data_IF_628482694761
#
_entry.id   IF_628482694761
#
_cell.length_a   1.000
_cell.length_b   1.000
_cell.length_c   1.000
_cell.angle_alpha   90.00
_cell.angle_beta   90.00
_cell.angle_gamma   90.00
#
_symmetry.space_group_name_H-M   'P 1'
#
loop_
_entity.id
_entity.type
_entity.pdbx_description
1 polymer ?
#
# COMPACT_ATOMS: atom_id res chain seq x y z
N UNK A 1 -10.55 23.67 2.81
CA UNK A 1 -9.96 22.57 2.54
C UNK A 1 -10.20 22.16 3.06
N UNK A 2 -10.08 20.57 2.53
CA UNK A 2 -9.78 19.46 2.64
C UNK A 2 -8.73 18.29 3.17
N UNK A 3 -8.69 17.53 3.66
CA UNK A 3 -7.38 16.65 3.95
C UNK A 3 -7.67 15.36 4.23
N UNK A 4 -7.29 14.48 3.69
CA UNK A 4 -7.02 13.24 2.87
C UNK A 4 -5.96 12.22 3.49
N UNK A 5 -6.40 11.60 4.19
CA UNK A 5 -5.38 10.22 4.66
C UNK A 5 -5.55 8.91 4.10
N UNK A 6 -4.48 8.38 3.67
CA UNK A 6 -4.05 7.17 2.67
C UNK A 6 -3.34 6.09 3.82
N UNK A 7 -4.39 5.31 4.40
CA UNK A 7 -3.30 4.45 4.88
C UNK A 7 -3.14 3.14 4.71
N UNK A 8 -1.75 2.36 4.37
CA UNK A 8 -1.48 1.08 4.39
C UNK A 8 -1.81 0.66 5.24
N UNK A 9 -2.51 -0.83 4.64
CA UNK A 9 -3.12 -1.91 5.65
C UNK A 9 -1.59 -2.66 6.25
N UNK A 10 -2.09 -2.78 7.09
CA UNK A 10 -0.88 -3.92 8.42
C UNK A 10 -0.70 -4.97 7.76
N UNK A 11 0.74 -5.20 8.22
CA UNK A 11 1.44 -6.68 8.08
C UNK A 11 0.07 -7.87 7.08
N UNK A 12 0.54 -8.27 6.13
CA UNK A 12 -0.16 -9.52 5.88
C UNK A 12 0.53 -10.60 5.80
N UNK A 13 -0.19 -12.18 5.90
CA UNK A 13 0.60 -13.26 6.18
C UNK A 13 1.21 -13.66 5.09
N UNK A 14 2.60 -13.41 4.94
CA UNK A 14 3.38 -14.22 3.83
C UNK A 14 3.74 -15.31 4.19
N UNK A 15 3.30 -16.70 3.50
CA UNK A 15 3.30 -17.81 2.90
C UNK A 15 2.60 -18.60 3.58
N UNK A 16 1.41 -17.60 4.11
CA UNK A 16 0.43 -18.83 5.00
C UNK A 16 -0.76 -19.36 3.51
N UNK A 17 -1.61 -20.31 3.78
CA UNK A 17 -2.42 -20.55 2.40
C UNK A 17 -3.49 -19.40 2.05
N UNK A 18 -3.58 -18.13 3.07
CA UNK A 18 -4.09 -16.83 2.40
C UNK A 18 -3.40 -16.17 2.88
N UNK A 19 -2.88 -15.53 1.48
CA UNK A 19 -1.30 -13.93 1.52
C UNK A 19 -2.53 -12.63 2.35
N UNK A 20 -3.96 -13.16 2.07
CA UNK A 20 -4.74 -11.57 1.78
C UNK A 20 -5.54 -11.45 3.35
N UNK A 21 -4.79 -12.33 4.22
CA UNK A 21 -5.12 -12.38 5.53
C UNK A 21 -3.95 -11.45 6.80
N UNK A 22 -4.30 -10.59 7.65
CA UNK A 22 -3.40 -10.30 8.53
C UNK A 22 -2.42 -10.93 9.55
N UNK A 23 -1.49 -11.09 9.45
CA UNK A 23 -0.84 -11.42 10.24
C UNK A 23 -0.50 -11.25 11.91
N UNK A 24 -0.55 -12.07 12.78
CA UNK A 24 -0.86 -11.46 14.03
C UNK A 24 0.25 -10.16 14.64
N UNK A 25 1.36 -10.24 14.15
CA UNK A 25 1.32 -8.82 13.89
C UNK A 25 0.80 -7.26 13.27
N UNK A 26 0.30 -7.93 11.73
CA UNK A 26 -0.51 -6.71 11.27
C UNK A 26 -1.83 -6.42 12.21
N UNK A 27 -2.69 -7.37 13.05
CA UNK A 27 -3.67 -7.54 14.03
C UNK A 27 -2.81 -5.88 15.16
N UNK A 28 -1.72 -6.27 15.64
CA UNK A 28 -1.00 -5.46 16.80
C UNK A 28 -0.97 -4.12 16.12
N UNK A 29 -0.73 -4.00 14.60
CA UNK A 29 -0.24 -2.25 13.88
C UNK A 29 -1.49 -1.91 13.98
N UNK A 30 -2.79 -2.80 13.16
CA UNK A 30 -3.54 -2.43 13.22
C UNK A 30 -4.51 -1.12 14.29
N UNK A 31 -4.22 -2.34 15.82
CA UNK A 31 -4.77 -1.64 17.11
C UNK A 31 -4.07 -1.02 17.70
N UNK A 32 -2.76 -0.50 17.16
CA UNK A 32 -1.89 1.07 17.67
C UNK A 32 -2.02 1.62 16.67
N UNK A 33 -2.66 1.44 15.63
CA UNK A 33 -2.61 2.63 14.43
C UNK A 33 -4.28 3.10 14.99
N UNK A 34 -5.20 2.49 15.75
CA UNK A 34 -6.44 2.63 16.37
C UNK A 34 -6.21 3.51 17.34
N UNK A 35 -5.54 2.98 18.69
CA UNK A 35 -4.96 3.76 19.42
C UNK A 35 -4.70 5.08 19.62
N UNK A 36 -3.55 5.46 18.38
CA UNK A 36 -3.26 6.46 18.09
C UNK A 36 -4.30 7.50 17.29
N UNK A 37 -4.85 7.40 16.59
CA UNK A 37 -6.44 8.05 16.58
C UNK A 37 -7.03 8.44 17.16
N UNK A 38 -7.54 7.65 17.95
CA UNK A 38 -8.31 7.96 19.18
C UNK A 38 -7.68 9.15 20.17
N UNK A 39 -6.56 8.61 20.41
CA UNK A 39 -5.72 9.68 21.34
C UNK A 39 -5.57 11.03 20.89
N UNK A 40 -5.37 11.10 19.51
CA UNK A 40 -5.35 12.29 18.77
C UNK A 40 -6.78 12.67 18.79
N UNK A 41 -7.66 12.04 18.98
CA UNK A 41 -9.08 12.90 18.59
C UNK A 41 -9.28 12.88 17.29
N UNK A 42 -9.06 12.27 16.38
CA UNK A 42 -9.07 12.10 14.77
C UNK A 42 -10.68 11.70 13.92
N UNK A 43 -10.84 12.89 13.88
CA UNK A 43 -12.40 12.12 13.43
C UNK A 43 -12.68 12.35 11.68
N UNK A 44 -13.40 11.60 11.51
CA UNK A 44 -13.34 11.65 9.71
C UNK A 44 -14.33 11.86 9.38
N UNK A 45 -14.93 12.21 8.29
CA UNK A 45 -16.32 12.55 7.76
C UNK A 45 -16.57 11.39 7.29
N UNK A 46 -15.74 10.95 6.06
CA UNK A 46 -15.99 9.98 4.99
C UNK A 46 -14.80 8.60 5.14
N UNK A 47 -14.92 7.54 5.05
CA UNK A 47 -14.02 6.32 5.26
C UNK A 47 -14.33 5.41 3.82
N UNK A 48 -13.34 5.41 3.24
CA UNK A 48 -13.13 4.72 1.93
C UNK A 48 -12.32 3.34 2.80
N UNK A 49 -12.55 1.89 1.75
CA UNK A 49 -11.39 0.81 1.91
C UNK A 49 -11.43 0.42 0.47
N UNK A 50 -10.48 -0.39 -0.11
CA UNK A 50 -9.94 -0.91 -0.92
C UNK A 50 -10.52 -2.09 -0.54
N UNK A 51 -10.54 -2.96 -1.94
CA UNK A 51 -11.21 -4.42 -1.86
C UNK A 51 -10.48 -5.61 -1.60
N UNK A 52 -9.30 -5.60 -0.93
CA UNK A 52 -8.62 -6.76 -0.28
C UNK A 52 -9.28 -6.82 0.94
N UNK A 53 -9.04 -8.24 1.49
CA UNK A 53 -9.17 -8.35 3.15
C UNK A 53 -8.65 -7.59 4.21
N UNK A 54 -6.90 -7.82 3.33
CA UNK A 54 -6.04 -7.49 4.74
C UNK A 54 -6.22 -5.59 4.82
N UNK A 55 -7.25 -5.06 3.76
CA UNK A 55 -7.26 -3.29 3.88
C UNK A 55 -8.35 -3.46 4.87
N UNK A 56 -9.67 -4.07 4.66
CA UNK A 56 -10.83 -4.48 5.21
C UNK A 56 -10.82 -4.54 6.56
N UNK A 57 -9.94 -5.52 6.84
CA UNK A 57 -9.28 -6.13 8.37
C UNK A 57 -8.67 -4.82 9.32
N UNK A 58 -7.38 -4.47 8.34
CA UNK A 58 -6.61 -3.02 9.20
C UNK A 58 -7.77 -2.24 9.77
N UNK A 59 -8.75 -1.66 8.41
CA UNK A 59 -10.05 -0.93 8.85
C UNK A 59 -11.44 -1.33 9.82
N UNK A 60 -11.43 -2.72 9.90
CA UNK A 60 -12.61 -3.26 11.20
C UNK A 60 -11.94 -3.20 12.28
N UNK A 61 -10.51 -3.34 12.65
CA UNK A 61 -9.76 -3.50 14.00
C UNK A 61 -10.00 -1.83 14.49
N UNK A 62 -9.29 -1.11 13.63
CA UNK A 62 -9.37 0.51 14.13
C UNK A 62 -10.54 0.94 14.22
N UNK A 63 -11.62 0.80 13.54
CA UNK A 63 -13.50 1.08 13.61
C UNK A 63 -13.19 0.21 15.26
N UNK A 64 -12.92 -1.15 15.58
CA UNK A 64 -13.48 -1.42 16.94
C UNK A 64 -13.13 -0.79 17.63
N UNK A 65 -11.44 -0.10 18.00
CA UNK A 65 -10.87 0.45 18.91
C UNK A 65 -11.54 2.22 18.81
N UNK A 66 -12.64 2.60 17.69
CA UNK A 66 -12.98 3.66 17.93
C UNK A 66 -14.53 3.02 18.60
N UNK A 67 -15.14 2.32 18.31
CA UNK A 67 -16.60 1.68 19.29
C UNK A 67 -16.09 1.75 20.72
N UNK A 68 -14.89 1.24 21.09
CA UNK A 68 -14.89 0.47 22.52
C UNK A 68 -14.40 1.88 23.08
N UNK A 69 -14.04 3.15 22.43
CA UNK A 69 -14.13 4.48 23.30
C UNK A 69 -15.21 5.75 23.03
N UNK A 70 -16.17 5.02 22.35
CA UNK A 70 -17.60 5.95 22.46
C UNK A 70 -17.30 7.23 21.21
N UNK A 71 -16.17 6.30 20.47
CA UNK A 71 -16.03 7.68 18.76
C UNK A 71 -16.66 7.03 17.88
N UNK A 72 -17.16 8.07 17.06
CA UNK A 72 -17.98 7.91 15.73
C UNK A 72 -16.58 7.77 14.49
N UNK A 73 -16.67 6.46 14.12
CA UNK A 73 -15.85 6.31 12.62
C UNK A 73 -16.92 5.92 11.88
N UNK A 74 -17.02 6.82 10.36
CA UNK A 74 -18.14 6.73 9.40
C UNK A 74 -18.13 5.20 8.96
N UNK A 75 -19.51 4.53 8.18
CA UNK A 75 -19.61 3.33 7.79
C UNK A 75 -18.43 3.50 6.57
N UNK A 76 -17.65 1.87 5.80
CA UNK A 76 -16.96 2.30 5.08
C UNK A 76 -17.37 2.06 3.33
N UNK A 77 -17.13 3.01 2.77
CA UNK A 77 -17.36 2.78 1.17
C UNK A 77 -16.16 2.07 0.40
N UNK A 78 -16.55 1.47 -0.29
CA UNK A 78 -16.13 0.35 -1.12
C UNK A 78 -15.88 1.05 -2.30
N UNK A 79 -14.09 1.44 -2.45
CA UNK A 79 -13.50 1.83 -3.56
C UNK A 79 -12.78 1.10 -4.25
N UNK A 80 -13.44 0.28 -5.59
CA UNK A 80 -12.33 -0.60 -6.44
C UNK A 80 -11.14 -0.10 -6.40
N UNK A 81 -10.57 1.42 -7.12
CA UNK A 81 -9.50 2.03 -7.30
C UNK A 81 -8.10 2.03 -6.36
N UNK A 82 -8.96 1.74 -5.22
CA UNK A 82 -8.13 1.61 -3.80
C UNK A 82 -7.26 -0.08 -3.44
N UNK A 83 -6.86 -0.38 -4.79
CA UNK A 83 -6.60 -1.72 -5.13
C UNK A 83 -5.40 -1.68 -4.89
N UNK A 84 -4.35 -3.06 -4.98
CA UNK A 84 -2.84 -3.35 -5.42
C UNK A 84 -2.30 -3.68 -6.18
N UNK A 85 -1.24 -3.56 -7.00
CA UNK A 85 -0.91 -4.22 -7.88
C UNK A 85 -0.48 -5.61 -7.72
N UNK A 86 -0.91 -6.57 -8.72
CA UNK A 86 -0.23 -7.94 -8.47
C UNK A 86 0.78 -8.21 -8.60
N UNK A 87 2.09 -7.38 -8.40
CA UNK A 87 3.28 -8.06 -8.83
C UNK A 87 4.05 -8.85 -7.74
N UNK A 88 3.59 -9.91 -6.93
CA UNK A 88 4.35 -10.63 -6.45
C UNK A 88 3.79 -11.67 -7.10
N UNK A 89 2.56 -12.00 -7.43
CA UNK A 89 1.94 -12.99 -8.24
C UNK A 89 2.83 -12.78 -9.54
N UNK A 90 3.10 -11.51 -10.35
CA UNK A 90 3.80 -11.32 -11.96
C UNK A 90 5.25 -11.72 -11.29
N UNK A 91 5.91 -11.78 -10.72
CA UNK A 91 7.00 -11.94 -10.43
C UNK A 91 7.53 -13.46 -10.25
N UNK A 92 6.59 -14.54 -9.05
CA UNK A 92 6.12 -15.47 -9.62
C UNK A 92 6.12 -16.37 -10.75
N UNK A 93 5.21 -15.89 -11.90
CA UNK A 93 4.84 -15.99 -13.19
C UNK A 93 6.31 -15.85 -13.63
N UNK A 94 6.89 -14.60 -14.10
CA UNK A 94 7.96 -14.27 -14.71
C UNK A 94 9.37 -14.69 -14.51
N UNK A 95 9.76 -15.86 -12.63
CA UNK A 95 10.91 -15.84 -12.27
C UNK A 95 11.38 -16.82 -12.86
N UNK A 96 11.20 -18.05 -13.75
CA UNK A 96 11.91 -19.14 -14.33
C UNK A 96 11.85 -18.50 -15.47
N UNK A 97 11.88 -17.41 -16.00
CA UNK A 97 12.66 -16.36 -17.27
C UNK A 97 13.43 -16.02 -17.14
N UNK A 98 13.31 -14.74 -15.73
CA UNK A 98 14.57 -14.53 -15.11
C UNK A 98 15.53 -15.09 -14.69
N UNK A 99 15.43 -16.03 -14.64
CA UNK A 99 16.40 -17.22 -13.98
C UNK A 99 17.14 -17.44 -15.08
N UNK A 100 16.68 -17.64 -16.23
CA UNK A 100 17.25 -18.05 -17.98
C UNK A 100 18.26 -16.99 -18.59
N UNK A 101 17.60 -15.63 -18.41
CA UNK A 101 17.57 -14.54 -19.08
C UNK A 101 18.36 -13.23 -18.73
N UNK A 102 18.71 -13.36 -17.36
CA UNK A 102 19.48 -12.40 -16.62
C UNK A 102 20.14 -12.84 -15.18
N UNK A 103 21.62 -12.95 -15.93
CA UNK A 103 22.75 -13.43 -14.75
C UNK A 103 22.92 -12.84 -13.60
N UNK A 104 22.66 -11.86 -13.75
CA UNK A 104 22.59 -11.60 -11.62
C UNK A 104 21.27 -12.28 -10.70
N UNK A 105 20.13 -12.24 -11.64
CA UNK A 105 18.85 -12.92 -11.11
C UNK A 105 19.31 -14.48 -10.68
N UNK A 106 19.92 -14.96 -11.47
CA UNK A 106 20.39 -16.52 -11.97
C UNK A 106 21.35 -16.51 -10.17
N UNK A 107 22.46 -15.75 -10.54
CA UNK A 107 23.33 -15.34 -9.36
C UNK A 107 22.62 -15.67 -7.87
N UNK A 108 21.86 -14.44 -7.63
CA UNK A 108 20.91 -14.27 -6.57
C UNK A 108 20.36 -15.14 -6.43
N UNK A 109 19.91 -16.44 -6.75
CA UNK A 109 19.02 -17.33 -6.59
C UNK A 109 19.90 -18.56 -6.25
N UNK A 110 21.14 -18.66 -6.81
CA UNK A 110 22.32 -20.02 -6.40
C UNK A 110 22.67 -19.18 -5.14
N UNK A 111 22.87 -17.97 -4.72
CA UNK A 111 22.69 -17.59 -3.38
C UNK A 111 22.16 -17.80 -2.22
N UNK A 112 20.97 -17.98 -2.97
CA UNK A 112 19.89 -18.11 -1.61
C UNK A 112 20.03 -19.70 -1.41
N UNK A 113 20.30 -20.40 -2.81
CA UNK A 113 20.14 -22.09 -1.98
C UNK A 113 21.28 -22.62 -1.43
N UNK A 114 22.62 -21.83 -1.41
CA UNK A 114 23.72 -21.73 -0.92
C UNK A 114 23.78 -21.24 0.98
N UNK A 115 22.81 -20.69 0.72
CA UNK A 115 22.61 -19.70 2.43
C UNK A 115 21.39 -18.98 2.20
N UNK A 116 20.64 -20.16 2.46
CA UNK A 116 19.03 -19.42 3.31
C UNK A 116 18.89 -18.10 4.14
N UNK A 117 20.02 -17.63 4.49
CA UNK A 117 19.52 -16.62 5.32
C UNK A 117 19.80 -15.38 4.61
N UNK A 118 19.81 -15.58 3.49
CA UNK A 118 20.71 -14.29 2.30
C UNK A 118 18.85 -14.17 1.44
N UNK A 119 18.07 -14.95 1.83
CA UNK A 119 16.59 -15.25 0.96
C UNK A 119 16.25 -14.42 1.02
N UNK A 120 15.44 -13.84 2.20
CA UNK A 120 14.99 -12.01 2.18
C UNK A 120 15.52 -10.66 1.50
N UNK A 121 16.89 -10.86 1.52
CA UNK A 121 17.79 -9.66 1.00
C UNK A 121 17.16 -10.01 -0.39
N UNK A 122 18.11 -10.53 -0.83
CA UNK A 122 18.11 -11.43 -2.75
C UNK A 122 17.12 -11.13 -3.25
N UNK A 123 15.77 -11.82 -2.10
CA UNK A 123 14.31 -11.94 -3.18
C UNK A 123 14.05 -10.55 -3.19
N UNK A 124 13.90 -9.49 -2.24
CA UNK A 124 13.75 -8.20 -2.08
C UNK A 124 14.36 -7.08 -3.38
N UNK A 125 15.44 -7.66 -3.80
CA UNK A 125 16.43 -7.48 -4.87
C UNK A 125 15.86 -7.43 -5.99
N UNK A 126 15.75 -8.65 -5.91
CA UNK A 126 14.58 -9.51 -7.68
C UNK A 126 13.48 -8.83 -7.76
N UNK A 127 12.63 -9.08 -6.62
CA UNK A 127 11.23 -8.27 -6.78
C UNK A 127 11.45 -6.96 -7.25
N UNK A 128 12.45 -6.20 -6.59
CA UNK A 128 12.98 -4.48 -6.67
C UNK A 128 13.39 -4.29 -8.22
N UNK A 129 13.94 -5.38 -9.30
CA UNK A 129 14.19 -5.20 -10.33
C UNK A 129 13.06 -5.53 -10.94
N UNK A 130 12.28 -6.71 -11.02
CA UNK A 130 10.89 -7.07 -11.58
C UNK A 130 9.94 -5.85 -11.75
N UNK A 131 10.38 -5.25 -10.82
CA UNK A 131 8.87 -3.87 -10.78
C UNK A 131 9.67 -3.27 -11.37
N UNK A 132 10.79 -2.66 -11.34
CA UNK A 132 11.16 -1.38 -11.88
C UNK A 132 10.97 -2.07 -13.90
N UNK A 133 11.35 -3.08 -14.12
CA UNK A 133 11.10 -3.13 -15.82
C UNK A 133 9.66 -3.19 -16.25
N UNK A 134 8.82 -4.23 -15.14
CA UNK A 134 7.42 -4.18 -15.54
C UNK A 134 6.54 -3.02 -15.20
N UNK A 135 7.36 -2.07 -14.48
CA UNK A 135 6.59 -0.61 -14.38
C UNK A 135 6.81 0.33 -15.70
N UNK A 136 8.19 0.07 -16.03
CA UNK A 136 8.39 0.21 -17.57
C UNK A 136 8.24 -0.25 -18.89
N UNK A 137 7.35 -0.91 -18.67
CA UNK A 137 6.58 -1.88 -19.72
C UNK A 137 7.54 -2.60 -20.61
N UNK A 138 8.26 -3.04 -20.13
CA UNK A 138 9.64 -3.70 -20.78
C UNK A 138 9.08 -5.36 -20.61
N UNK A 139 8.23 -5.76 -19.64
CA UNK A 139 7.97 -7.27 -19.21
C UNK A 139 6.15 -6.93 -19.21
N UNK A 140 5.85 -8.11 -19.88
CA UNK A 140 4.42 -8.44 -19.69
C UNK A 140 3.80 -9.90 -19.24
N UNK A 141 2.69 -9.48 -18.38
CA UNK A 141 2.77 -10.89 -17.72
C UNK A 141 1.10 -11.22 -17.92
N UNK A 142 1.00 -12.10 -18.59
CA UNK A 142 -0.40 -12.69 -19.35
C UNK A 142 -1.02 -13.19 -17.87
N UNK A 143 -2.50 -12.36 -18.37
CA UNK A 143 -3.55 -13.03 -17.35
C UNK A 143 -3.45 -11.78 -15.93
N UNK A 144 -2.44 -10.97 -16.03
CA UNK A 144 -2.23 -9.71 -14.67
C UNK A 144 -2.14 -8.31 -14.99
N UNK A 145 -2.99 -7.42 -14.57
CA UNK A 145 -3.52 -6.69 -15.02
C UNK A 145 -1.70 -5.70 -14.84
N UNK A 146 -1.36 -5.18 -16.54
CA UNK A 146 -0.52 -4.52 -16.54
C UNK A 146 -0.31 -3.05 -15.47
N UNK A 147 1.17 -2.79 -15.26
CA UNK A 147 1.64 -1.91 -14.62
C UNK A 147 0.68 -0.53 -14.53
N UNK A 148 0.81 -0.14 -16.32
CA UNK A 148 -0.12 1.31 -16.43
C UNK A 148 -1.51 1.48 -16.70
N UNK A 149 -2.31 -0.04 -16.20
CA UNK A 149 -3.87 -0.28 -16.34
C UNK A 149 -4.01 0.02 -14.55
N UNK A 150 -3.46 -0.38 -13.78
CA UNK A 150 -3.81 -0.67 -12.43
C UNK A 150 -3.18 0.97 -12.12
N UNK A 151 -2.23 1.65 -12.53
CA UNK A 151 -2.02 2.84 -12.25
C UNK A 151 -3.09 3.65 -12.68
N UNK A 152 -3.92 3.61 -14.19
CA UNK A 152 -5.43 3.76 -14.19
C UNK A 152 -5.88 3.59 -13.63
N UNK A 153 -6.27 2.53 -12.99
CA UNK A 153 -7.36 2.13 -12.24
C UNK A 153 -7.13 3.02 -10.66
N UNK A 154 -5.95 3.25 -10.50
CA UNK A 154 -5.64 4.12 -8.42
C UNK A 154 -6.22 5.77 -9.20
N UNK A 155 -5.84 5.91 -10.44
CA UNK A 155 -6.32 7.29 -10.99
C UNK A 155 -8.24 7.55 -10.87
N UNK A 156 -8.34 6.68 -11.41
CA UNK A 156 -9.87 6.80 -11.40
C UNK A 156 -10.56 6.44 -10.20
N UNK A 157 -9.91 5.84 -9.51
CA UNK A 157 -10.64 5.74 -7.51
C UNK A 157 -10.10 7.31 -6.77
N UNK A 158 -8.88 7.23 -6.97
CA UNK A 158 -8.69 9.10 -6.13
C UNK A 158 -9.28 9.61 -7.55
N UNK A 159 -9.92 10.29 -8.08
CA UNK A 159 -10.80 11.02 -8.76
C UNK A 159 -12.57 10.76 -8.31
N UNK A 160 -13.01 9.69 -8.02
CA UNK A 160 -13.89 9.15 -7.47
C UNK A 160 -14.15 9.73 -5.92
N UNK A 161 -13.18 9.51 -5.28
CA UNK A 161 -12.79 10.28 -3.62
C UNK A 161 -12.67 11.84 -3.71
N UNK A 162 -12.05 11.99 -4.71
CA UNK A 162 -11.99 14.02 -4.70
C UNK A 162 -12.74 14.39 -5.41
N UNK A 163 -13.98 13.67 -5.98
CA UNK A 163 -15.47 14.63 -7.09
C UNK A 163 -16.54 14.00 -5.83
N UNK A 164 -16.29 12.95 -4.86
CA UNK A 164 -17.08 13.10 -3.45
C UNK A 164 -17.60 14.08 -3.02
N UNK A 165 -15.53 14.66 -2.47
CA UNK A 165 -15.05 15.14 -1.69
C UNK A 165 -15.70 16.86 -1.19
N UNK A 166 -16.03 16.67 -0.19
CA UNK A 166 -17.10 18.17 0.64
C UNK A 166 -15.52 19.28 0.86
N UNK A 167 -16.02 20.65 0.72
CA UNK A 167 -15.09 21.41 1.70
C UNK A 167 -14.72 21.92 3.05
N UNK A 168 -13.73 21.50 3.61
CA UNK A 168 -13.17 21.32 5.17
C UNK A 168 -13.30 19.75 5.64
N UNK A 169 -13.90 18.85 4.53
CA UNK A 169 -13.80 17.34 5.05
C UNK A 169 -12.33 16.48 5.59
N UNK A 170 -12.24 15.75 6.47
CA UNK A 170 -11.48 14.98 6.79
C UNK A 170 -11.53 13.71 6.33
N UNK A 171 -10.94 13.35 5.53
CA UNK A 171 -11.30 11.63 4.46
C UNK A 171 -10.21 10.71 4.92
N UNK A 172 -10.64 9.41 5.41
CA UNK A 172 -10.04 8.43 5.83
C UNK A 172 -9.95 7.26 4.36
N UNK A 173 -8.73 6.62 3.58
CA UNK A 173 -8.85 5.88 2.87
C UNK A 173 -7.73 5.03 3.18
N UNK A 174 -8.21 2.97 3.43
CA UNK A 174 -7.36 2.35 3.49
C UNK A 174 -7.16 1.34 2.52
N UNK A 175 -5.46 1.50 2.38
CA UNK A 175 -5.21 1.09 1.27
C UNK A 175 -3.71 0.27 0.92
N UNK A 176 -3.00 -0.12 0.07
CA UNK A 176 -2.20 -0.51 -0.19
C UNK A 176 -1.03 0.08 -1.26
N UNK A 177 0.60 -0.41 -0.79
CA UNK A 177 1.68 0.45 -1.12
C UNK A 177 1.42 1.01 -1.87
N UNK A 178 1.42 0.04 -3.02
CA UNK A 178 1.48 0.58 -4.56
C UNK A 178 0.75 1.83 -4.86
N UNK A 179 -0.59 1.73 -4.40
CA UNK A 179 -1.69 2.48 -4.35
C UNK A 179 -1.73 4.05 -4.29
N UNK A 180 -0.64 3.95 -2.78
CA UNK A 180 -0.26 5.36 -2.47
C UNK A 180 0.88 6.07 -2.38
N UNK A 181 1.84 4.76 -3.37
CA UNK A 181 2.98 5.42 -4.35
C UNK A 181 2.39 6.25 -5.62
N UNK A 182 1.74 5.31 -5.59
CA UNK A 182 1.00 5.86 -7.06
C UNK A 182 0.41 7.38 -7.12
N UNK A 183 -0.69 7.51 -5.80
CA UNK A 183 -1.51 8.67 -5.71
C UNK A 183 -0.56 9.79 -5.10
N UNK A 184 0.76 9.40 -4.72
CA UNK A 184 1.67 10.67 -4.13
C UNK A 184 2.59 10.72 -5.14
N UNK A 185 2.53 10.12 -6.74
CA UNK A 185 3.37 10.40 -7.67
C UNK A 185 2.31 11.45 -8.46
N UNK A 186 1.40 11.24 -8.06
CA UNK A 186 0.12 11.89 -9.30
C UNK A 186 0.49 13.95 -8.12
N UNK A 187 0.47 13.51 -7.29
CA UNK A 187 -0.09 15.04 -6.68
C UNK A 187 1.71 15.45 -7.02
N UNK A 188 2.79 15.06 -6.72
CA UNK A 188 4.18 15.25 -6.55
C UNK A 188 4.23 15.13 -8.40
N UNK A 189 3.37 14.88 -9.54
CA UNK A 189 3.66 15.21 -10.76
C UNK A 189 4.51 14.43 -11.47
N UNK A 190 5.38 13.35 -10.69
CA UNK A 190 6.39 12.27 -11.39
C UNK A 190 6.23 11.60 -11.88
N UNK A 191 6.79 11.57 -13.62
CA UNK A 191 6.66 11.24 -14.63
C UNK A 191 7.50 9.70 -14.56
N UNK A 192 8.63 9.31 -13.70
CA UNK A 192 9.60 8.38 -14.54
C UNK A 192 8.54 7.17 -13.19
N UNK A 193 8.47 6.11 -13.61
CA UNK A 193 7.89 5.15 -13.04
C UNK A 193 8.56 4.43 -12.03
N UNK A 194 9.83 3.70 -12.30
CA UNK A 194 11.11 4.00 -11.32
C UNK A 194 10.94 4.70 -10.06
N UNK A 195 10.68 5.96 -9.97
CA UNK A 195 10.41 7.02 -8.97
C UNK A 195 9.37 6.18 -8.14
N UNK A 196 7.98 5.43 -8.61
CA UNK A 196 6.90 4.93 -8.20
C UNK A 196 6.85 3.87 -7.57
N UNK A 197 7.73 2.93 -8.04
CA UNK A 197 8.53 1.61 -7.95
C UNK A 197 8.97 2.24 -6.55
N UNK A 198 9.99 2.86 -6.30
CA UNK A 198 10.98 3.40 -4.86
C UNK A 198 9.93 4.40 -4.43
N UNK A 199 8.98 4.76 -4.45
CA UNK A 199 8.11 5.26 -3.42
C UNK A 199 6.95 4.32 -2.74
N UNK A 200 6.60 2.93 -4.03
CA UNK A 200 6.23 2.06 -2.95
C UNK A 200 7.17 1.00 -2.04
N UNK A 201 8.56 0.87 -2.47
CA UNK A 201 9.41 -0.12 -1.27
C UNK A 201 9.60 1.05 0.05
N UNK A 202 9.46 1.98 -0.10
CA UNK A 202 9.83 3.60 1.29
C UNK A 202 8.24 3.31 1.96
N UNK A 203 6.86 2.52 1.40
CA UNK A 203 5.60 2.65 2.50
C UNK A 203 6.01 1.77 3.55
N UNK A 204 6.19 1.67 4.63
CA UNK A 204 5.44 0.57 6.31
C UNK A 204 4.10 0.47 6.37
N UNK A 205 4.26 -0.80 7.00
CA UNK A 205 3.01 -1.32 7.25
C UNK A 205 2.14 -0.35 8.38
N UNK A 206 0.91 -0.05 8.20
CA UNK A 206 -0.09 1.05 8.60
C UNK A 206 0.69 2.51 8.77
N UNK A 207 1.74 2.45 7.95
CA UNK A 207 1.84 3.92 7.70
C UNK A 207 1.13 4.51 7.14
N UNK A 208 0.48 6.22 7.32
CA UNK A 208 -0.10 7.07 6.64
C UNK A 208 0.55 8.10 5.89
N UNK A 209 -0.11 8.29 4.56
CA UNK A 209 0.48 9.60 3.92
C UNK A 209 -0.79 10.28 3.69
N UNK A 210 -0.63 11.77 3.93
CA UNK A 210 -1.70 12.75 3.99
C UNK A 210 -1.38 13.84 3.21
N UNK A 211 -2.80 14.43 2.59
CA UNK A 211 -2.82 15.24 1.14
C UNK A 211 -3.81 16.15 1.88
N UNK A 212 -3.62 17.60 1.31
CA UNK A 212 -4.61 18.63 1.11
C UNK A 212 -4.73 18.51 0.23
N UNK A 213 -6.24 18.67 0.09
CA UNK A 213 -7.60 19.03 -1.20
C UNK A 213 -7.85 20.30 -1.66
N UNK A 214 -7.87 20.99 -2.31
CA UNK A 214 -8.24 22.43 -2.60
C UNK A 214 -8.21 22.81 -4.24
N UNK A 215 -9.11 23.91 -4.36
CA UNK A 215 -8.98 24.02 -6.02
C UNK A 215 -9.19 22.81 -6.91
N UNK A 216 -8.84 21.73 -6.95
CA UNK A 216 -8.93 20.50 -7.63
C UNK A 216 -7.38 20.48 -7.74
N UNK A 217 -6.58 20.41 -6.73
CA UNK A 217 -5.69 20.16 -6.86
C UNK A 217 -5.11 19.18 -5.37
N UNK A 218 -4.12 18.64 -5.62
CA UNK A 218 -3.64 17.43 -4.14
C UNK A 218 -2.56 17.72 -3.66
N UNK A 219 -2.14 18.32 -2.81
CA UNK A 219 -1.05 18.45 -2.22
C UNK A 219 -0.26 17.76 -1.19
N UNK A 220 0.85 16.94 -1.50
CA UNK A 220 1.05 16.52 -0.63
C UNK A 220 1.58 17.05 0.97
N UNK A 221 1.19 16.58 2.12
CA UNK A 221 1.21 17.13 3.40
C UNK A 221 2.29 16.31 4.37
N UNK A 222 2.25 14.59 4.91
CA UNK A 222 2.79 13.86 5.29
C UNK A 222 2.69 12.43 4.45
N UNK A 223 4.34 12.54 4.77
CA UNK A 223 4.63 11.18 3.81
C UNK A 223 4.88 10.28 5.26
N UNK A 224 4.64 8.79 4.52
CA UNK A 224 4.85 7.51 5.74
C UNK A 224 5.04 7.73 7.03
N UNK A 225 3.93 8.12 7.25
CA UNK A 225 4.23 8.51 9.07
C UNK A 225 3.99 7.39 10.11
N UNK A 226 4.71 7.32 11.15
CA UNK A 226 4.60 5.86 11.57
C UNK A 226 4.76 6.14 13.31
N UNK A 227 4.15 7.51 13.68
CA UNK A 227 4.60 7.67 14.69
C UNK A 227 3.35 6.93 16.28
N UNK A 228 2.96 6.19 15.29
CA UNK A 228 1.88 4.92 16.40
C UNK A 228 2.58 3.45 16.73
N UNK A 229 3.71 3.83 15.94
CA UNK A 229 4.48 2.23 16.08
C UNK A 229 5.62 2.77 16.64
N UNK A 230 5.88 1.19 17.76
CA UNK A 230 7.22 1.41 18.13
C UNK A 230 7.71 0.56 16.70
N UNK A 231 9.26 0.46 17.37
CA UNK A 231 10.57 0.32 16.50
C UNK A 231 10.19 -1.41 16.01
N UNK A 232 9.94 -2.33 17.06
CA UNK A 232 9.74 -3.71 16.70
C UNK A 232 8.98 -3.85 15.93
N UNK A 233 7.70 -3.27 15.88
CA UNK A 233 6.58 -3.30 15.19
C UNK A 233 6.42 -2.82 13.53
N UNK A 234 7.53 -1.82 13.39
CA UNK A 234 7.69 -1.45 12.31
C UNK A 234 7.98 -2.45 11.13
N UNK A 235 7.40 -2.83 9.62
CA UNK A 235 7.89 -3.88 9.07
C UNK A 235 7.34 -2.97 7.61
N UNK A 236 8.10 -3.51 6.46
CA UNK A 236 7.61 -3.11 4.78
C UNK A 236 7.21 -4.34 4.23
N UNK A 237 6.64 -5.68 4.40
CA UNK A 237 5.96 -6.28 4.08
C UNK A 237 5.58 -7.71 4.62
#
# INVERSE_FOLDING_TARGET
MSKIYFFRHAQASLGADNYDELSAKGKLQSLELGKYLVSKKKRFDRVYVGPLKRQQHTFEIVKKVYDENNLFLPKPILEKGLLEHNGHKAMEHMLPTLIKTVPFVKELVEQIKANPERKKANSLIIFQYFLNEWAEGRMNVEGILPWKAFRNEVKKGLNSILNDTGSGENIAAFTSGGTIASITAESLKIKYEKRVVALNFSHRNTAYTSFFYSKNELNLFEFNQLSHLKEELITFV
#
